data_IF_547591514176
#
_entry.id   IF_547591514176
#
_cell.length_a   1.000
_cell.length_b   1.000
_cell.length_c   1.000
_cell.angle_alpha   90.00
_cell.angle_beta   90.00
_cell.angle_gamma   90.00
#
_symmetry.space_group_name_H-M   'P 1'
#
loop_
_entity.id
_entity.type
_entity.pdbx_description
1 polymer ?
#
# COMPACT_ATOMS: atom_id res chain seq x y z
N UNK A 1 -0.19 -15.98 -1.18
CA UNK A 1 -1.12 -15.08 -0.51
C UNK A 1 -1.30 -15.09 1.17
N UNK A 2 -1.16 -14.57 2.16
CA UNK A 2 -1.37 -14.44 3.26
C UNK A 2 -2.66 -14.36 3.61
N UNK A 3 -3.23 -15.46 3.98
CA UNK A 3 -5.08 -15.30 4.16
C UNK A 3 -4.75 -14.90 5.86
N UNK A 4 -5.02 -13.92 6.71
CA UNK A 4 -5.74 -13.26 7.81
C UNK A 4 -6.83 -13.47 7.80
N UNK A 5 -7.74 -14.31 9.00
CA UNK A 5 -9.19 -14.32 8.81
C UNK A 5 -9.95 -13.67 8.14
N UNK A 6 -11.17 -14.19 7.22
CA UNK A 6 -12.27 -13.52 6.80
C UNK A 6 -12.14 -13.32 5.54
N UNK A 7 -11.31 -14.04 4.30
CA UNK A 7 -10.83 -14.21 3.00
C UNK A 7 -11.35 -12.74 1.89
N UNK A 8 -10.85 -11.63 3.12
CA UNK A 8 -11.44 -10.15 2.05
C UNK A 8 -10.29 -10.33 1.79
N UNK A 9 -10.04 -9.39 0.37
CA UNK A 9 -8.92 -8.91 -0.04
C UNK A 9 -8.06 -8.20 0.10
N UNK A 10 -6.98 -7.87 0.55
CA UNK A 10 -5.46 -7.21 0.94
C UNK A 10 -4.90 -7.36 0.18
N UNK A 11 -4.37 -5.50 -0.15
CA UNK A 11 -3.63 -4.65 -0.72
C UNK A 11 -2.13 -4.67 -0.11
N UNK A 12 -1.13 -5.59 -1.16
CA UNK A 12 0.13 -5.44 -0.34
C UNK A 12 1.06 -4.37 -0.80
N UNK A 13 1.25 -3.46 -0.74
CA UNK A 13 2.57 -2.55 -1.28
C UNK A 13 4.02 -3.18 -0.55
N UNK A 14 5.03 -3.15 -0.89
CA UNK A 14 6.06 -3.42 -0.24
C UNK A 14 7.17 -3.38 -1.79
N UNK A 15 9.03 -3.54 -1.69
CA UNK A 15 9.71 -2.94 -2.51
C UNK A 15 10.17 -1.54 -2.21
N UNK A 16 9.34 -0.84 -1.52
CA UNK A 16 9.69 1.26 -1.01
C UNK A 16 11.09 1.07 -0.48
N UNK A 17 11.64 1.25 -1.20
CA UNK A 17 13.19 2.21 -0.58
C UNK A 17 13.07 3.47 0.09
N UNK A 18 12.66 3.41 0.87
CA UNK A 18 12.10 4.75 1.70
C UNK A 18 12.43 4.38 3.70
N UNK A 19 12.23 5.52 4.67
CA UNK A 19 12.56 5.40 5.69
C UNK A 19 11.13 4.58 6.21
N UNK A 20 11.19 3.92 7.46
CA UNK A 20 10.23 3.86 8.41
C UNK A 20 9.24 5.17 8.36
N UNK A 21 9.46 5.80 9.00
CA UNK A 21 8.73 7.77 8.68
C UNK A 21 7.80 7.47 7.51
N UNK A 22 8.77 7.27 6.57
CA UNK A 22 8.11 7.80 5.25
C UNK A 22 7.08 6.67 4.82
N UNK A 23 7.40 5.57 4.95
CA UNK A 23 6.12 4.21 4.68
C UNK A 23 5.09 4.48 5.94
N UNK A 24 5.38 4.78 6.93
CA UNK A 24 4.44 5.42 8.04
C UNK A 24 3.33 6.72 7.16
N UNK A 25 3.99 7.65 6.81
CA UNK A 25 3.27 8.84 6.11
C UNK A 25 2.50 8.28 5.31
N UNK A 26 3.20 7.58 4.09
CA UNK A 26 2.66 7.12 3.02
C UNK A 26 1.49 6.08 3.03
N UNK A 27 1.93 5.10 4.16
CA UNK A 27 0.42 4.52 4.78
C UNK A 27 -0.61 5.59 5.06
N UNK A 28 -0.37 6.17 5.93
CA UNK A 28 -1.67 7.22 6.15
C UNK A 28 -2.53 8.02 4.83
N UNK A 29 -1.55 8.20 4.22
CA UNK A 29 -1.64 8.83 3.12
C UNK A 29 -2.41 8.04 1.84
N UNK A 30 -2.45 6.92 1.78
CA UNK A 30 -3.65 5.79 0.87
C UNK A 30 -4.22 5.36 2.02
N UNK A 31 -4.73 5.14 3.30
CA UNK A 31 -5.62 4.73 4.11
C UNK A 31 -7.00 5.94 4.25
N UNK A 32 -6.11 7.38 3.85
CA UNK A 32 -6.63 8.65 3.92
C UNK A 32 -7.67 8.39 2.54
N UNK A 33 -7.01 7.85 1.31
CA UNK A 33 -7.30 8.23 -0.22
C UNK A 33 -8.19 6.79 -0.31
N UNK A 34 -7.88 5.73 0.27
CA UNK A 34 -8.70 4.71 0.25
C UNK A 34 -10.21 4.29 0.90
N UNK A 35 -10.14 5.42 2.05
CA UNK A 35 -10.99 4.93 3.02
C UNK A 35 -11.09 3.70 3.52
N UNK A 36 -9.81 3.18 3.43
CA UNK A 36 -9.53 1.48 4.22
C UNK A 36 -8.48 1.99 5.40
N UNK A 37 -8.83 0.48 6.12
CA UNK A 37 -8.07 -0.04 7.22
C UNK A 37 -6.37 -0.03 7.09
N UNK A 38 -5.39 -0.48 7.61
CA UNK A 38 -4.16 -0.92 7.03
C UNK A 38 -2.99 -0.28 8.45
N UNK A 39 -1.89 -1.20 8.25
CA UNK A 39 -1.03 -0.94 8.49
C UNK A 39 0.24 -1.01 8.47
N UNK A 40 1.49 -0.77 8.78
CA UNK A 40 2.77 -1.07 8.38
C UNK A 40 3.35 -1.79 8.86
N UNK A 41 4.13 -3.53 8.25
CA UNK A 41 4.64 -4.28 9.15
C UNK A 41 5.52 -4.83 8.02
N UNK A 42 7.52 -4.63 9.15
CA UNK A 42 8.52 -4.98 8.19
C UNK A 42 8.85 -4.49 7.01
N UNK A 43 8.64 -2.97 7.18
CA UNK A 43 8.08 -2.26 5.50
C UNK A 43 7.41 -2.57 4.57
N UNK A 44 6.47 -3.06 4.76
CA UNK A 44 5.60 -3.31 3.97
C UNK A 44 4.42 -3.19 4.44
N UNK A 45 3.69 -1.98 3.20
CA UNK A 45 1.87 -1.38 3.83
C UNK A 45 1.12 -2.40 3.33
N UNK A 46 0.13 -3.12 4.40
CA UNK A 46 -0.83 -3.38 3.94
C UNK A 46 -2.44 -3.15 4.05
N UNK A 47 -3.44 -2.95 3.08
CA UNK A 47 -4.33 -2.34 3.39
C UNK A 47 -5.25 -3.09 3.19
N UNK A 48 -6.87 -2.77 3.87
CA UNK A 48 -7.63 -4.04 3.54
C UNK A 48 -8.39 -3.47 2.48
N UNK A 49 -8.82 -4.56 1.68
CA UNK A 49 -9.72 -4.44 0.41
C UNK A 49 -9.19 -4.75 -0.79
N UNK A 50 -9.20 -4.79 -1.88
CA UNK A 50 -8.88 -4.71 -3.46
C UNK A 50 -8.76 -3.14 -3.63
N UNK A 51 -7.25 -2.65 -4.10
CA UNK A 51 -7.85 -1.15 -3.99
C UNK A 51 -5.96 -0.84 -5.10
N UNK A 52 -5.39 -1.86 -5.61
CA UNK A 52 -4.54 -2.02 -6.16
C UNK A 52 -4.29 -1.06 -6.92
N UNK A 53 -4.95 -0.52 -8.11
CA UNK A 53 -5.15 0.35 -8.77
C UNK A 53 -5.12 1.84 -7.98
N UNK A 54 -5.29 2.21 -7.44
CA UNK A 54 -5.72 3.47 -6.24
C UNK A 54 -4.57 3.31 -5.74
N UNK A 55 -3.94 2.41 -4.87
CA UNK A 55 -2.48 2.33 -4.73
C UNK A 55 -1.32 2.85 -5.14
N UNK A 56 -1.69 2.01 -6.32
CA UNK A 56 -0.76 2.72 -7.55
C UNK A 56 -0.61 4.02 -7.96
N UNK A 57 -2.14 4.73 -8.24
CA UNK A 57 -2.22 6.03 -8.40
C UNK A 57 -1.74 6.80 -7.41
N UNK A 58 -1.71 6.63 -5.44
CA UNK A 58 -1.27 7.68 -4.58
C UNK A 58 0.16 7.31 -5.02
N UNK A 59 0.85 6.07 -5.34
CA UNK A 59 2.68 5.92 -5.66
C UNK A 59 2.64 6.75 -6.15
N UNK A 60 1.86 6.86 -7.40
CA UNK A 60 2.63 8.12 -8.79
C UNK A 60 2.83 9.33 -8.18
N UNK A 61 1.48 9.78 -7.58
CA UNK A 61 1.34 11.33 -6.81
C UNK A 61 2.20 11.30 -6.03
N UNK A 62 2.27 9.94 -5.11
CA UNK A 62 3.69 10.48 -4.19
C UNK A 62 5.15 10.47 -4.39
N UNK A 63 5.75 10.52 -5.77
CA UNK A 63 6.67 10.94 -6.54
C UNK A 63 7.39 9.55 -7.22
N UNK A 64 6.84 8.36 -7.31
CA UNK A 64 6.89 7.10 -7.80
C UNK A 64 6.77 7.00 -9.55
N UNK A 65 7.87 6.68 -10.17
CA UNK A 65 7.57 6.56 -11.61
C UNK A 65 6.56 4.97 -12.00
N UNK A 66 5.77 5.12 -12.46
CA UNK A 66 4.80 4.63 -12.82
C UNK A 66 5.01 3.17 -13.83
N UNK A 67 5.96 3.55 -14.26
CA UNK A 67 6.86 2.03 -14.97
C UNK A 67 8.26 1.52 -14.06
N UNK A 68 8.23 1.84 -12.47
CA UNK A 68 8.85 1.13 -11.75
C UNK A 68 7.43 0.17 -10.32
N UNK A 69 6.27 0.49 -10.72
CA UNK A 69 4.90 -0.31 -10.18
C UNK A 69 4.54 -1.27 -10.91
N UNK A 70 4.56 -2.30 -10.26
CA UNK A 70 4.34 -3.60 -10.68
C UNK A 70 2.79 -4.04 -9.99
N UNK A 71 1.64 -4.32 -10.74
CA UNK A 71 0.63 -4.94 -9.90
C UNK A 71 0.36 -6.20 -10.06
N UNK A 72 0.03 -7.01 -9.29
CA UNK A 72 0.05 -8.79 -8.82
C UNK A 72 -1.20 -9.25 -8.57
#
# INVERSE_FOLDING_TARGET
>A
MEMRRFGKPTTVVEGLKMSERDLHELARKMKKGLAAGGTVKDGIILLQGDHRENAAKILVESGFPQGSIEIL
#
